data_IF_725555436477
#
_entry.id   IF_725555436477
#
_cell.length_a   1.000
_cell.length_b   1.000
_cell.length_c   1.000
_cell.angle_alpha   90.00
_cell.angle_beta   90.00
_cell.angle_gamma   90.00
#
_symmetry.space_group_name_H-M   'P 1'
#
loop_
_entity.id
_entity.type
_entity.pdbx_description
1 polymer ?
#
# COMPACT_ATOMS: atom_id res chain seq x y z
N UNK A 1 -13.07 15.91 8.37
CA UNK A 1 -12.56 13.99 8.60
C UNK A 1 -11.02 14.16 8.68
N UNK A 2 -10.51 13.77 9.56
CA UNK A 2 -8.85 12.93 9.18
C UNK A 2 -8.47 12.04 7.81
N UNK A 3 -7.65 12.07 7.35
CA UNK A 3 -6.95 11.35 6.38
C UNK A 3 -5.44 10.19 6.85
N UNK A 4 -5.86 9.12 6.46
CA UNK A 4 -4.54 8.39 6.87
C UNK A 4 -3.84 8.08 5.07
N UNK A 5 -2.43 8.12 4.98
CA UNK A 5 -2.36 7.63 3.79
C UNK A 5 -1.97 5.84 3.71
N UNK A 6 -1.63 5.41 2.98
CA UNK A 6 -1.45 3.98 3.29
C UNK A 6 -0.24 4.10 1.71
N UNK A 7 0.56 3.59 2.07
CA UNK A 7 2.08 3.81 1.27
C UNK A 7 2.40 2.27 0.87
N UNK A 8 2.10 2.09 -0.31
CA UNK A 8 2.56 0.57 -0.90
C UNK A 8 3.88 0.52 -1.53
N UNK A 9 4.71 -0.52 -1.64
CA UNK A 9 5.84 -0.51 -2.54
C UNK A 9 5.08 -0.66 -4.06
N UNK A 10 6.30 -0.71 -4.65
CA UNK A 10 6.39 -0.69 -6.16
C UNK A 10 7.28 -1.30 -6.59
N UNK A 11 7.90 -2.53 -6.05
CA UNK A 11 8.59 -3.70 -6.56
C UNK A 11 8.16 -4.58 -6.38
N UNK A 12 8.21 -5.32 -7.69
CA UNK A 12 7.60 -6.88 -7.96
C UNK A 12 8.23 -7.81 -8.22
N UNK A 13 9.91 -7.53 -8.22
CA UNK A 13 10.69 -9.00 -8.21
C UNK A 13 11.45 -9.02 -7.03
N UNK A 14 11.85 -9.96 -6.60
CA UNK A 14 13.24 -10.04 -5.53
C UNK A 14 13.79 -10.15 -5.92
N UNK A 15 15.64 -10.31 -5.12
CA UNK A 15 16.58 -10.29 -5.52
C UNK A 15 16.96 -11.26 -6.49
N UNK A 16 16.28 -12.68 -6.24
CA UNK A 16 16.38 -13.86 -6.55
C UNK A 16 15.43 -14.06 -8.16
N UNK A 17 14.37 -13.15 -8.78
CA UNK A 17 13.74 -12.73 -9.52
C UNK A 17 12.26 -13.33 -9.31
N UNK A 18 11.93 -13.82 -8.21
CA UNK A 18 10.80 -14.43 -8.23
C UNK A 18 9.68 -12.99 -7.93
N UNK A 19 8.55 -13.48 -8.07
CA UNK A 19 7.51 -12.32 -8.11
C UNK A 19 7.36 -12.23 -6.48
N UNK A 20 6.99 -10.82 -6.50
CA UNK A 20 6.60 -10.03 -4.74
C UNK A 20 6.02 -8.75 -4.98
N UNK A 21 5.65 -8.14 -4.07
CA UNK A 21 4.49 -7.22 -3.73
C UNK A 21 4.37 -6.88 -2.70
N UNK A 22 3.52 -5.74 -2.29
CA UNK A 22 3.14 -5.60 -1.26
C UNK A 22 1.62 -7.13 -1.02
N UNK A 23 1.79 -7.08 0.84
CA UNK A 23 1.27 -8.28 1.46
C UNK A 23 -0.29 -8.24 1.60
N UNK A 24 -1.20 -8.78 0.84
CA UNK A 24 -2.98 -8.79 1.19
C UNK A 24 -3.45 -7.93 2.44
N UNK A 25 -3.45 -9.38 2.86
CA UNK A 25 -3.92 -8.93 4.79
C UNK A 25 -3.50 -7.81 5.20
N UNK A 26 -2.39 -7.37 5.07
CA UNK A 26 -1.68 -6.39 5.83
C UNK A 26 -2.12 -5.03 5.05
N UNK A 27 -2.82 -4.99 3.88
CA UNK A 27 -3.27 -3.37 3.45
C UNK A 27 -5.06 -4.33 4.10
N UNK A 28 -5.65 -5.31 3.60
CA UNK A 28 -6.85 -5.23 3.93
C UNK A 28 -7.40 -5.72 5.24
N UNK A 29 -7.13 -6.02 6.01
CA UNK A 29 -7.33 -5.87 7.45
C UNK A 29 -7.29 -4.60 8.17
N UNK A 30 -6.28 -3.83 8.38
CA UNK A 30 -6.05 -2.19 8.73
C UNK A 30 -7.17 -1.44 7.68
N UNK A 31 -7.15 -1.19 6.32
CA UNK A 31 -7.98 -0.68 5.44
C UNK A 31 -9.64 -1.16 6.51
N UNK A 32 -10.67 -1.87 6.79
CA UNK A 32 -11.41 -2.12 6.72
C UNK A 32 -11.65 -2.14 8.57
N UNK A 33 -10.68 -1.99 9.31
CA UNK A 33 -10.85 -0.76 10.60
C UNK A 33 -10.73 0.57 10.67
N UNK A 34 -10.00 0.74 9.22
CA UNK A 34 -9.74 2.36 10.23
C UNK A 34 -10.50 2.72 9.05
N UNK A 35 -11.27 2.59 7.39
CA UNK A 35 -11.80 3.08 6.74
C UNK A 35 -13.42 3.89 7.21
N UNK A 36 -14.39 2.89 8.41
CA UNK A 36 -14.72 3.57 8.91
C UNK A 36 -14.87 4.87 9.40
N UNK A 37 -13.79 5.83 9.91
CA UNK A 37 -13.31 6.37 11.20
C UNK A 37 -12.61 7.49 10.03
N UNK A 38 -11.62 7.17 9.06
CA UNK A 38 -10.99 7.94 8.08
C UNK A 38 -11.13 7.81 7.18
N UNK A 39 -10.78 9.00 5.88
CA UNK A 39 -10.60 8.89 4.78
C UNK A 39 -8.80 8.39 4.38
N UNK A 40 -8.66 7.21 3.82
CA UNK A 40 -7.70 6.54 3.31
C UNK A 40 -7.50 6.67 1.93
N UNK A 41 -5.72 7.56 1.40
CA UNK A 41 -5.70 7.64 0.30
C UNK A 41 -4.28 6.17 0.03
N UNK A 42 -4.53 6.08 -1.36
CA UNK A 42 -2.90 5.31 -1.74
C UNK A 42 -2.16 5.91 -2.38
N UNK A 43 -0.80 5.59 -2.17
CA UNK A 43 0.15 5.99 -2.49
C UNK A 43 1.41 5.20 -2.81
N UNK A 44 1.73 5.19 -3.69
CA UNK A 44 3.40 4.03 -4.52
C UNK A 44 4.26 5.27 -4.67
N UNK A 45 5.24 5.05 -4.69
CA UNK A 45 7.03 5.55 -5.18
C UNK A 45 6.71 6.03 -6.71
N UNK A 46 6.14 4.52 -7.65
CA UNK A 46 5.51 4.35 -9.25
C UNK A 46 4.05 4.82 -9.49
N UNK A 47 3.75 5.64 -8.12
CA UNK A 47 2.29 5.73 -8.18
C UNK A 47 0.92 4.46 -8.46
N UNK A 48 0.45 4.76 -9.79
CA UNK A 48 -0.83 3.68 -10.00
C UNK A 48 -0.73 2.15 -10.25
N UNK A 49 -1.43 1.05 -9.48
CA UNK A 49 -1.09 -0.01 -9.42
C UNK A 49 -0.19 -0.57 -8.93
N UNK A 50 0.00 -0.53 -7.69
CA UNK A 50 1.07 -0.86 -6.66
C UNK A 50 1.01 -2.19 -7.18
N UNK A 51 2.49 -3.30 -7.29
CA UNK A 51 2.29 -4.71 -7.71
C UNK A 51 2.02 -5.55 -6.10
N UNK A 52 1.22 -6.09 -6.14
CA UNK A 52 0.73 -7.15 -5.22
C UNK A 52 1.54 -8.60 -5.24
N UNK A 53 1.92 -9.26 -4.10
CA UNK A 53 2.34 -10.17 -3.40
C UNK A 53 1.26 -11.70 -4.36
N UNK A 54 1.71 -12.24 -5.09
CA UNK A 54 0.77 -13.29 -5.50
C UNK A 54 0.57 -14.41 -4.62
N UNK A 55 1.53 -14.48 -3.76
CA UNK A 55 1.61 -15.44 -2.91
C UNK A 55 0.76 -15.24 -1.72
N UNK A 56 0.92 -13.99 -1.14
CA UNK A 56 -0.52 -13.58 -0.35
C UNK A 56 -2.01 -13.66 -0.86
N UNK A 57 -2.28 -13.40 -2.09
CA UNK A 57 -3.53 -13.94 -2.57
C UNK A 57 -3.61 -15.13 -2.14
N UNK A 58 -2.95 -16.20 -2.74
CA UNK A 58 -3.38 -17.76 -2.59
C UNK A 58 -3.66 -18.24 -1.24
N UNK A 59 -2.74 -17.44 -0.51
CA UNK A 59 -2.47 -18.11 1.18
C UNK A 59 -3.72 -16.89 1.95
N UNK A 60 -4.45 -16.55 1.48
CA UNK A 60 -5.36 -15.31 2.51
C UNK A 60 -6.52 -15.17 1.60
N UNK A 61 -7.31 -16.65 2.16
CA UNK A 61 -9.00 -16.09 1.71
C UNK A 61 -9.73 -16.24 3.12
N UNK A 62 -9.58 -15.26 3.79
CA UNK A 62 -10.29 -14.73 4.90
C UNK A 62 -11.41 -13.65 3.82
N UNK A 63 -12.53 -13.39 4.68
CA UNK A 63 -13.47 -13.11 4.13
C UNK A 63 -12.85 -11.63 3.83
N UNK A 64 -12.56 -10.56 4.52
CA UNK A 64 -11.72 -9.27 4.43
C UNK A 64 -10.80 -9.24 3.51
N UNK A 65 -9.72 -10.64 3.36
CA UNK A 65 -8.71 -10.32 2.11
C UNK A 65 -9.30 -10.78 0.87
N UNK A 66 -10.38 -11.33 0.53
CA UNK A 66 -11.30 -11.94 -0.55
C UNK A 66 -12.38 -10.58 -0.70
N UNK A 67 -12.64 -10.07 -0.21
CA UNK A 67 -13.59 -8.79 0.04
C UNK A 67 -12.53 -7.67 -0.82
N UNK A 68 -11.51 -7.25 -0.12
CA UNK A 68 -10.27 -6.44 -0.58
C UNK A 68 -10.27 -6.81 -2.10
N UNK A 69 -9.92 -7.39 -2.60
CA UNK A 69 -9.74 -7.89 -4.10
C UNK A 69 -10.71 -7.61 -4.81
N UNK A 70 -11.95 -7.90 -4.70
CA UNK A 70 -13.29 -7.03 -5.62
C UNK A 70 -13.82 -6.26 -5.29
N UNK A 71 -13.27 -5.78 -4.20
CA UNK A 71 -13.99 -3.83 -3.46
C UNK A 71 -13.72 -2.86 -5.09
N UNK A 72 -14.47 -2.64 -5.23
CA UNK A 72 -14.52 -1.27 -6.58
C UNK A 72 -13.81 -0.22 -5.95
N UNK A 73 -14.14 0.22 -4.69
CA UNK A 73 -13.35 1.21 -4.06
C UNK A 73 -11.72 0.89 -3.56
N UNK A 74 -11.51 0.12 -3.54
CA UNK A 74 -10.33 -0.75 -3.51
C UNK A 74 -9.71 -0.43 -4.53
N UNK A 75 -10.11 -1.19 -5.74
CA UNK A 75 -9.90 -1.34 -7.16
C UNK A 75 -9.68 0.10 -7.41
N UNK A 76 -10.43 0.96 -7.71
CA UNK A 76 -9.97 2.62 -8.15
C UNK A 76 -9.18 3.08 -7.08
N UNK A 77 -8.79 3.11 -5.87
CA UNK A 77 -7.78 3.60 -5.12
C UNK A 77 -6.80 2.79 -5.92
N UNK A 78 -6.24 2.19 -5.89
CA UNK A 78 -5.20 1.30 -6.25
C UNK A 78 -4.72 1.81 -7.50
N UNK A 79 -5.91 1.83 -8.65
CA UNK A 79 -5.79 2.36 -9.83
C UNK A 79 -5.11 4.16 -10.30
N UNK A 80 -5.16 4.45 -8.63
CA UNK A 80 -5.54 5.82 -8.82
C UNK A 80 -4.21 6.54 -7.56
N UNK A 81 -3.47 5.84 -7.30
CA UNK A 81 -2.83 5.96 -5.85
C UNK A 81 -1.66 6.75 -6.46
N UNK A 82 -1.73 7.97 -6.18
CA UNK A 82 -0.12 8.65 -6.07
C UNK A 82 0.91 8.39 -6.03
N UNK A 83 1.85 9.18 -6.76
CA UNK A 83 2.98 8.72 -6.78
C UNK A 83 3.51 9.43 -5.33
N UNK A 84 4.65 8.75 -4.86
CA UNK A 84 5.07 9.71 -3.56
C UNK A 84 5.21 11.02 -3.22
N UNK A 85 6.50 11.15 -4.46
CA UNK A 85 6.88 12.28 -4.52
C UNK A 85 5.71 13.54 -4.71
N UNK A 86 4.73 13.37 -4.56
CA UNK A 86 3.55 14.52 -5.02
C UNK A 86 2.82 14.04 -3.71
N UNK A 87 3.16 13.25 -2.31
CA UNK A 87 2.45 13.65 -1.57
C UNK A 87 3.51 15.05 -0.22
N UNK A 88 1.79 15.55 0.30
CA UNK A 88 2.15 16.46 1.69
C UNK A 88 2.05 15.84 2.45
N UNK A 89 2.56 15.40 3.97
CA UNK A 89 2.51 14.54 4.95
C UNK A 89 2.08 15.61 5.82
N UNK A 90 1.72 16.69 5.85
CA UNK A 90 1.37 17.22 6.62
C UNK A 90 -0.57 17.34 6.65
N UNK A 91 -0.96 16.61 5.44
CA UNK A 91 -2.31 16.47 4.76
C UNK A 91 -2.96 15.39 4.92
N UNK A 92 -2.23 14.80 6.05
CA UNK A 92 -2.63 13.12 6.59
C UNK A 92 -2.13 13.11 8.06
N UNK A 93 -2.93 12.69 8.64
CA UNK A 93 -2.77 12.56 10.39
C UNK A 93 -1.93 11.09 10.94
N UNK A 94 -1.87 10.17 9.56
CA UNK A 94 -0.67 9.05 10.47
C UNK A 94 -0.40 8.56 9.08
N UNK A 95 0.82 8.73 8.43
CA UNK A 95 1.15 7.52 7.09
C UNK A 95 1.00 5.70 7.68
N UNK A 96 0.57 4.89 6.88
CA UNK A 96 0.60 3.03 7.50
C UNK A 96 1.52 2.61 5.75
N UNK A 97 2.60 2.14 6.67
CA UNK A 97 3.65 1.97 5.37
C UNK A 97 2.80 -0.14 5.22
N UNK A 98 2.50 0.12 4.14
CA UNK A 98 1.85 -1.82 3.94
C UNK A 98 2.77 -2.46 3.52
N UNK A 99 2.83 -3.77 4.11
CA UNK A 99 4.24 -4.79 4.72
C UNK A 99 4.42 -5.45 3.11
N UNK A 100 4.70 -6.70 3.39
CA UNK A 100 5.41 -7.66 2.10
C UNK A 100 7.18 -7.97 2.18
N UNK A 101 7.42 -8.51 1.23
CA UNK A 101 8.82 -8.21 0.49
C UNK A 101 9.04 -7.44 -0.29
N UNK A 102 8.39 -6.18 -0.70
CA UNK A 102 8.29 -5.48 -1.82
C UNK A 102 9.02 -4.41 -1.01
N UNK A 103 8.44 -3.59 0.11
CA UNK A 103 9.04 -2.43 0.91
C UNK A 103 10.63 -2.53 1.16
N UNK A 104 10.69 -3.89 1.35
CA UNK A 104 12.74 -3.57 1.59
C UNK A 104 13.64 -3.60 0.46
N UNK A 105 12.88 -3.18 -1.18
CA UNK A 105 13.48 -3.50 -2.37
C UNK A 105 13.79 -2.31 -2.71
N UNK A 106 12.72 -1.33 -2.17
CA UNK A 106 12.27 0.09 -2.92
C UNK A 106 12.46 1.63 -1.90
N UNK A 107 11.22 1.13 -1.00
CA UNK A 107 11.33 2.24 0.04
C UNK A 107 11.81 2.21 0.92
N UNK A 108 13.02 1.36 1.71
CA UNK A 108 13.82 1.31 2.51
C UNK A 108 15.23 2.56 1.65
N UNK A 109 14.99 2.73 0.21
CA UNK A 109 16.33 3.38 -0.07
C UNK A 109 15.89 4.14 -1.04
N UNK A 110 14.69 4.35 -1.43
CA UNK A 110 13.81 5.67 -1.95
C UNK A 110 13.94 6.97 -0.88
N UNK A 111 14.33 7.98 -1.70
CA UNK A 111 14.68 9.33 -1.03
C UNK A 111 13.29 9.84 -0.46
N UNK A 112 12.33 9.54 -1.64
CA UNK A 112 10.98 10.43 -0.71
C UNK A 112 10.22 9.48 0.20
N UNK A 113 10.63 8.74 0.08
CA UNK A 113 10.27 7.78 1.14
C UNK A 113 10.70 7.98 2.46
N UNK A 114 11.87 8.06 2.63
CA UNK A 114 13.12 8.20 3.93
C UNK A 114 11.90 9.17 4.76
N UNK A 115 12.46 10.30 3.82
CA UNK A 115 12.02 11.75 3.97
C UNK A 115 10.74 11.72 4.53
N UNK A 116 9.66 11.31 3.99
CA UNK A 116 8.17 10.95 4.27
C UNK A 116 7.85 10.89 5.75
N UNK A 117 9.23 9.60 5.98
CA UNK A 117 8.91 8.55 7.46
C UNK A 117 9.34 9.71 8.50
N UNK A 118 10.00 10.58 7.92
CA UNK A 118 11.01 11.42 9.03
C UNK A 118 10.35 12.93 9.35
N UNK A 119 9.18 13.25 8.70
CA UNK A 119 8.15 14.24 9.17
C UNK A 119 6.89 13.71 10.17
#
# INVERSE_FOLDING_TARGET
MSKILFVFTSANKTLTGAQTGWYLPEAAHPYYVLAPTYEIDFAAPNGPNPPIDEGSVKLFTDDESVKFLKDETIIQKLAHAKKLSDINAADYAAIFYVGGHGPVLDLATDKTSIKLASE
#
